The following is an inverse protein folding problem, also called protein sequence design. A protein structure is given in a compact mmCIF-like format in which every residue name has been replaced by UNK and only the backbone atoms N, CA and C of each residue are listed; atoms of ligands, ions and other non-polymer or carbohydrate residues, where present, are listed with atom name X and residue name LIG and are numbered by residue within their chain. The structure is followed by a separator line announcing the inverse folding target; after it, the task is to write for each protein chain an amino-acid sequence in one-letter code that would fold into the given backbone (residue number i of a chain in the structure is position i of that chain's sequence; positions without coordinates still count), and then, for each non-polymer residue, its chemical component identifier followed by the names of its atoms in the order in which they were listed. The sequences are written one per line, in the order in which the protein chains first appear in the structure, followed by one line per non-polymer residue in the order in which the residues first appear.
data_IF_244562469903
#
_entry.id   IF_244562469903
#
_cell.length_a   1.000
_cell.length_b   1.000
_cell.length_c   1.000
_cell.angle_alpha   90.00
_cell.angle_beta   90.00
_cell.angle_gamma   90.00
#
_symmetry.space_group_name_H-M   'P 1'
#
loop_
_entity.id
_entity.type
_entity.pdbx_description
1 polymer ?
#
# COMPACT_ATOMS: atom_id res chain seq x y z
N UNK A 1 -8.16 -1.42 4.35
CA UNK A 1 -6.81 -2.60 4.92
C UNK A 1 -7.33 -3.02 5.94
N UNK A 2 -8.07 -2.67 7.06
CA UNK A 2 -8.04 -2.96 8.46
C UNK A 2 -9.15 -3.47 8.39
N UNK A 3 -10.63 -2.98 7.41
CA UNK A 3 -11.72 -3.26 7.30
C UNK A 3 -11.94 -4.62 7.03
N UNK A 4 -10.94 -5.15 5.98
CA UNK A 4 -10.65 -6.29 4.85
C UNK A 4 -10.00 -7.17 6.49
N UNK A 5 -9.52 -6.77 7.43
CA UNK A 5 -8.96 -7.93 8.22
C UNK A 5 -7.95 -7.99 8.29
N UNK A 6 -6.94 -6.93 7.61
CA UNK A 6 -4.94 -6.55 7.40
C UNK A 6 -5.19 -5.88 8.80
N UNK A 7 -3.73 -6.68 9.41
CA UNK A 7 -3.22 -5.81 10.33
C UNK A 7 -2.24 -4.64 9.76
N UNK A 8 -2.35 -3.20 10.28
CA UNK A 8 -1.91 -2.15 9.44
C UNK A 8 -1.23 -1.10 10.64
N UNK A 9 0.21 -0.66 9.92
CA UNK A 9 1.37 -0.42 10.83
C UNK A 9 0.98 1.78 9.96
N UNK A 10 1.11 2.57 10.88
CA UNK A 10 1.37 3.47 10.51
C UNK A 10 2.69 4.12 10.51
N UNK A 11 3.67 4.57 9.69
CA UNK A 11 4.97 4.95 9.74
C UNK A 11 5.17 6.50 9.98
N UNK A 12 3.94 6.92 10.01
CA UNK A 12 3.85 8.34 9.71
C UNK A 12 4.41 9.06 8.62
N UNK A 13 5.13 10.64 8.64
CA UNK A 13 5.87 11.01 7.63
C UNK A 13 7.02 10.91 7.46
N UNK A 14 7.20 9.76 6.22
CA UNK A 14 8.56 9.19 5.80
C UNK A 14 8.59 9.62 4.16
N UNK A 15 9.84 9.14 4.16
CA UNK A 15 10.20 9.43 2.87
C UNK A 15 10.10 7.58 1.96
N UNK A 16 10.17 8.11 0.48
CA UNK A 16 9.59 6.89 0.09
C UNK A 16 10.46 5.65 0.08
N UNK A 17 11.94 5.33 -0.01
CA UNK A 17 12.94 4.99 0.37
C UNK A 17 12.84 4.41 2.06
N UNK A 18 12.21 5.43 2.90
CA UNK A 18 12.28 4.72 4.30
C UNK A 18 11.07 3.85 4.39
N UNK A 19 10.02 4.22 3.49
CA UNK A 19 8.55 3.01 3.89
C UNK A 19 8.86 1.75 3.24
N UNK A 20 9.85 1.88 1.96
CA UNK A 20 10.46 0.87 1.54
C UNK A 20 11.05 -0.20 2.10
N UNK A 21 12.02 0.35 3.02
CA UNK A 21 12.91 -0.25 3.57
C UNK A 21 12.46 -0.50 4.91
N UNK A 22 11.47 -0.77 6.08
CA UNK A 22 10.81 0.00 6.80
C UNK A 22 9.77 -1.67 6.43
N UNK A 23 8.84 -1.62 5.77
CA UNK A 23 8.36 -2.87 5.13
C UNK A 23 9.35 -4.36 5.22
N UNK A 24 10.02 -3.91 4.15
CA UNK A 24 11.01 -5.22 4.16
C UNK A 24 11.89 -5.66 5.59
N UNK A 25 12.42 -4.44 5.43
CA UNK A 25 12.94 -4.91 7.40
C UNK A 25 12.40 -5.23 8.83
N UNK A 26 11.33 -5.21 8.45
CA UNK A 26 10.18 -5.41 9.52
C UNK A 26 9.42 -6.99 9.25
N UNK A 27 8.98 -7.35 7.88
CA UNK A 27 8.72 -8.41 7.43
C UNK A 27 7.31 -8.31 7.30
N UNK A 28 7.13 -6.89 6.55
CA UNK A 28 5.73 -6.83 6.55
C UNK A 28 5.18 -7.31 5.12
N UNK A 29 4.13 -7.92 4.80
CA UNK A 29 3.75 -8.38 3.77
C UNK A 29 3.25 -7.27 2.42
N UNK A 30 3.28 -5.89 2.56
CA UNK A 30 3.66 -4.96 1.80
C UNK A 30 3.68 -3.37 2.48
N UNK A 31 3.64 -2.71 1.70
CA UNK A 31 4.10 -1.23 2.15
C UNK A 31 3.48 -0.24 0.73
N UNK A 32 3.00 0.72 1.16
CA UNK A 32 2.26 2.21 0.73
C UNK A 32 3.26 3.14 1.15
N UNK A 33 3.81 4.33 0.10
CA UNK A 33 3.96 5.23 0.48
C UNK A 33 2.69 6.20 -0.15
N UNK A 34 2.13 7.38 0.17
CA UNK A 34 1.36 8.01 -0.30
C UNK A 34 2.26 9.61 -0.28
N UNK A 35 2.53 9.30 -1.66
CA UNK A 35 3.13 11.05 -2.22
C UNK A 35 2.68 11.54 -3.47
N UNK A 36 3.47 12.58 -3.68
CA UNK A 36 3.12 13.14 -4.72
C UNK A 36 4.43 13.45 -5.66
N UNK A 37 5.48 12.62 -4.89
CA UNK A 37 6.83 12.99 -5.84
C UNK A 37 7.35 14.26 -5.67
N UNK A 38 7.33 14.71 -7.27
CA UNK A 38 7.12 15.87 -7.86
C UNK A 38 6.33 16.58 -8.70
N UNK A 39 4.94 15.80 -8.53
CA UNK A 39 3.86 16.36 -9.35
C UNK A 39 3.38 17.48 -8.58
N UNK A 40 2.56 18.50 -9.19
CA UNK A 40 2.32 19.72 -9.03
C UNK A 40 1.68 19.98 -7.54
N UNK A 41 1.07 20.64 -6.52
CA UNK A 41 -0.23 20.82 -5.40
C UNK A 41 -1.13 20.17 -5.65
N UNK A 42 -1.37 19.84 -6.58
CA UNK A 42 -3.22 19.87 -7.03
C UNK A 42 -3.30 17.76 -7.42
N UNK A 43 -1.70 17.52 -7.17
CA UNK A 43 -1.85 15.81 -7.48
C UNK A 43 -1.32 15.16 -6.36
N UNK A 44 -1.87 13.36 -5.98
CA UNK A 44 -0.93 13.10 -5.01
C UNK A 44 -0.95 11.58 -5.55
N UNK A 45 -0.61 10.70 -4.69
CA UNK A 45 -0.65 9.24 -5.32
C UNK A 45 0.12 8.33 -4.17
N UNK A 46 -0.06 6.86 -4.84
CA UNK A 46 0.57 5.99 -3.92
C UNK A 46 1.63 5.06 -4.98
N UNK A 47 2.93 4.93 -3.92
CA UNK A 47 3.96 3.71 -4.28
C UNK A 47 3.43 2.76 -3.91
N UNK A 48 3.60 1.23 -4.17
CA UNK A 48 3.01 0.15 -3.30
C UNK A 48 4.12 -1.12 -3.42
N UNK A 49 4.04 -1.51 -2.98
CA UNK A 49 5.55 -2.60 -2.99
C UNK A 49 5.02 -3.48 -1.71
N UNK A 50 5.02 -5.22 -2.68
CA UNK A 50 4.98 -6.17 -1.55
C UNK A 50 6.09 -6.87 -1.00
N UNK A 51 5.81 -7.50 -0.05
CA UNK A 51 7.24 -8.18 1.13
C UNK A 51 8.53 -7.96 0.54
N UNK A 52 9.42 -7.83 0.71
CA UNK A 52 11.16 -7.59 0.59
C UNK A 52 10.78 -6.32 0.11
N UNK A 53 10.34 -5.54 -0.29
CA UNK A 53 9.83 -4.25 -0.92
C UNK A 53 10.17 -4.19 -2.68
N UNK A 54 9.48 -5.51 -3.16
CA UNK A 54 9.15 -5.72 -4.47
C UNK A 54 8.21 -4.47 -5.16
N UNK A 55 8.54 -3.70 -5.88
CA UNK A 55 7.92 -2.98 -6.27
C UNK A 55 6.97 -3.45 -6.88
N UNK A 56 5.59 -2.99 -6.92
CA UNK A 56 4.15 -3.36 -8.10
C UNK A 56 3.95 -2.23 -8.60
N UNK A 57 3.97 -2.44 -10.41
CA UNK A 57 4.19 -1.76 -11.45
C UNK A 57 2.71 -2.20 -11.99
N UNK A 58 2.67 -1.98 -13.49
CA UNK A 58 1.64 -2.34 -14.53
C UNK A 58 1.59 -3.78 -14.25
N UNK A 59 2.95 -4.48 -14.90
CA UNK A 59 2.98 -5.64 -14.87
C UNK A 59 2.84 -6.79 -14.14
N UNK A 60 3.23 -6.26 -13.07
CA UNK A 60 3.25 -7.14 -11.61
C UNK A 60 2.01 -6.86 -10.86
N UNK A 61 1.53 -6.03 -10.84
CA UNK A 61 -0.24 -6.06 -10.20
C UNK A 61 -0.71 -4.65 -10.35
N UNK A 62 -0.46 -3.63 -10.59
CA UNK A 62 -1.09 -2.49 -10.89
C UNK A 62 -2.39 -2.45 -11.54
N UNK A 63 -2.38 -3.19 -13.16
CA UNK A 63 -3.76 -3.66 -13.75
C UNK A 63 -4.46 -4.90 -13.33
N UNK A 64 -4.14 -5.84 -12.47
CA UNK A 64 -5.00 -6.46 -11.59
C UNK A 64 -6.25 -5.76 -10.58
N UNK A 65 -5.12 -5.11 -9.53
CA UNK A 65 -5.73 -3.62 -8.65
C UNK A 65 -6.75 -3.32 -9.45
N UNK A 66 -6.40 -2.14 -10.84
CA UNK A 66 -7.40 -1.55 -11.35
C UNK A 66 -8.37 -2.27 -11.91
N UNK A 67 -8.37 -3.28 -12.42
CA UNK A 67 -9.40 -4.78 -12.60
C UNK A 67 -10.56 -4.86 -11.77
N UNK A 68 -9.59 -5.29 -10.05
CA UNK A 68 -10.57 -5.84 -9.07
C UNK A 68 -11.59 -4.42 -8.49
N UNK A 69 -10.79 -3.11 -9.01
CA UNK A 69 -11.98 -2.24 -8.48
C UNK A 69 -12.45 -1.95 -8.91
N UNK A 70 -12.92 -2.14 -10.59
CA UNK A 70 -14.40 -2.35 -11.44
C UNK A 70 -15.02 -3.16 -11.18
N UNK A 71 -14.85 -4.44 -10.53
CA UNK A 71 -15.82 -5.28 -10.16
C UNK A 71 -16.04 -5.85 -8.63
N UNK A 72 -15.26 -5.84 -8.17
CA UNK A 72 -15.44 -5.90 -6.73
C UNK A 72 -16.21 -4.71 -5.97
N UNK A 73 -17.38 -5.35 -5.17
CA UNK A 73 -18.14 -4.53 -3.64
C UNK A 73 -16.32 -4.54 -2.75
N UNK A 74 -16.69 -3.40 -1.97
CA UNK A 74 -16.08 -3.04 -0.71
C UNK A 74 -15.65 -4.25 -0.02
N UNK A 75 -14.72 -5.00 -0.09
CA UNK A 75 -14.50 -6.06 0.75
C UNK A 75 -14.12 -5.83 2.23
N UNK A 76 -15.40 -6.42 3.68
CA UNK A 76 -15.17 -6.70 4.89
C UNK A 76 -14.88 -7.77 5.25
N UNK A 77 -13.46 -7.98 5.75
CA UNK A 77 -13.39 -8.94 6.13
C UNK A 77 -14.27 -9.61 7.70
N UNK A 78 -14.16 -11.01 7.78
CA UNK A 78 -15.29 -11.19 9.36
C UNK A 78 -14.69 -10.75 10.89
N UNK A 79 -13.37 -9.93 10.68
CA UNK A 79 -13.09 -9.77 11.83
C UNK A 79 -12.03 -8.02 11.54
N UNK A 80 -12.26 -6.67 11.63
CA UNK A 80 -10.83 -5.79 11.40
C UNK A 80 -9.95 -6.41 12.12
N UNK A 81 -8.78 -5.94 10.94
CA UNK A 81 -7.49 -6.33 11.37
C UNK A 81 -6.65 -5.03 12.66
N UNK A 82 -5.94 -5.47 13.37
CA UNK A 82 -5.15 -4.31 14.27
C UNK A 82 -4.82 -3.13 13.26
N UNK A 83 -4.37 -1.88 13.88
CA UNK A 83 -4.08 -0.55 13.82
C UNK A 83 -3.19 -0.26 14.91
N UNK A 84 -1.78 -0.24 14.45
CA UNK A 84 -0.84 0.08 14.94
C UNK A 84 0.01 1.72 14.64
#
# INVERSE_FOLDING_TARGET
MSAAGHDVFTLGVASTPMVAWYGASHGFDGSIAVTASHLNKEFNGFKLYQGKANPIGALNGLIEIESILNTLPPVNGTKPGAVN
#
